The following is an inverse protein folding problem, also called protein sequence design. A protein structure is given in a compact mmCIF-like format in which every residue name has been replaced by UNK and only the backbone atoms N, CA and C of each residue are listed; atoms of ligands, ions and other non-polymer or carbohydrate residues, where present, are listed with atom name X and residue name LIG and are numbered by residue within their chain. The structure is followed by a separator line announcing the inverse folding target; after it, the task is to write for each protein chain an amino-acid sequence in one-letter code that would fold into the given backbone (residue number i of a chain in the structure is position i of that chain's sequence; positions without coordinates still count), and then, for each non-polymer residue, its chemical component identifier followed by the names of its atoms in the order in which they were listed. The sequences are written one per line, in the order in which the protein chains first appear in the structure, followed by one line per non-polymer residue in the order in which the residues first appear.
data_IF_359596999767
#
_entry.id   IF_359596999767
#
_cell.length_a   1.000
_cell.length_b   1.000
_cell.length_c   1.000
_cell.angle_alpha   90.00
_cell.angle_beta   90.00
_cell.angle_gamma   90.00
#
_symmetry.space_group_name_H-M   'P 1'
#
loop_
_entity.id
_entity.type
_entity.pdbx_description
1 polymer ?
#
# COMPACT_ATOMS: atom_id res chain seq x y z
N UNK A 1 29.66 -56.07 61.79
CA UNK A 1 29.81 -55.15 61.19
C UNK A 1 29.19 -55.32 59.56
N UNK A 2 28.27 -55.01 59.23
CA UNK A 2 27.30 -55.12 58.03
C UNK A 2 27.59 -53.48 57.29
N UNK A 3 28.35 -53.12 56.10
CA UNK A 3 27.84 -51.90 55.34
C UNK A 3 26.73 -51.75 54.71
N UNK A 4 26.65 -50.79 55.07
CA UNK A 4 24.88 -50.50 53.96
C UNK A 4 25.81 -49.02 52.84
N UNK A 5 25.40 -49.63 51.78
CA UNK A 5 26.00 -49.09 50.61
C UNK A 5 24.70 -48.18 49.94
N UNK A 6 24.91 -46.97 50.34
CA UNK A 6 23.45 -46.56 49.52
C UNK A 6 23.70 -45.54 48.05
N UNK A 7 22.86 -46.45 47.33
CA UNK A 7 23.35 -45.99 46.07
C UNK A 7 22.47 -44.86 45.56
N UNK A 8 23.11 -43.80 45.41
CA UNK A 8 22.44 -42.89 44.74
C UNK A 8 21.94 -42.83 43.34
N UNK A 9 20.53 -42.76 42.95
CA UNK A 9 20.65 -42.54 41.83
C UNK A 9 20.22 -41.29 41.00
N UNK A 10 21.04 -40.50 40.40
CA UNK A 10 21.05 -39.44 39.67
C UNK A 10 19.77 -39.71 38.17
N UNK A 11 18.81 -39.18 38.43
CA UNK A 11 17.91 -38.86 37.22
C UNK A 11 18.07 -37.56 36.59
N UNK A 12 18.81 -37.81 35.40
CA UNK A 12 19.03 -36.37 34.72
C UNK A 12 17.65 -35.96 33.82
N UNK A 13 16.64 -35.30 34.12
CA UNK A 13 15.96 -35.00 33.38
C UNK A 13 16.37 -33.99 32.17
N UNK A 14 16.20 -34.46 31.18
CA UNK A 14 16.81 -33.69 30.09
C UNK A 14 15.50 -32.53 29.55
N UNK A 15 15.45 -31.64 29.99
CA UNK A 15 14.31 -30.72 29.74
C UNK A 15 14.88 -30.62 27.90
N UNK A 16 13.86 -31.00 27.04
CA UNK A 16 14.50 -30.56 25.88
C UNK A 16 13.67 -29.42 25.87
N UNK A 17 14.25 -27.91 25.39
CA UNK A 17 13.84 -27.13 25.20
C UNK A 17 13.77 -27.31 23.61
N UNK A 18 12.59 -27.33 22.87
CA UNK A 18 11.66 -27.29 21.99
C UNK A 18 11.79 -25.83 21.65
N UNK A 19 13.09 -25.29 20.88
CA UNK A 19 12.83 -23.65 20.24
C UNK A 19 11.42 -23.78 19.37
N UNK A 20 10.44 -23.20 20.11
CA UNK A 20 9.10 -22.97 19.58
C UNK A 20 9.60 -21.89 18.26
N UNK A 21 9.41 -22.50 17.07
CA UNK A 21 9.68 -21.88 16.13
C UNK A 21 8.53 -20.50 16.13
N UNK A 22 8.69 -19.51 16.11
CA UNK A 22 8.02 -18.23 15.83
C UNK A 22 7.31 -18.18 14.77
N UNK A 23 5.95 -19.03 14.92
CA UNK A 23 5.45 -19.31 13.69
C UNK A 23 4.51 -17.46 13.33
N UNK A 24 4.69 -16.38 13.99
CA UNK A 24 4.55 -15.34 13.98
C UNK A 24 5.16 -14.09 12.32
N UNK A 25 4.34 -13.32 11.97
CA UNK A 25 4.75 -12.09 10.91
C UNK A 25 5.65 -11.71 11.29
N UNK A 26 6.99 -11.51 10.14
CA UNK A 26 7.96 -11.11 10.40
C UNK A 26 7.91 -9.14 9.62
N UNK A 27 8.16 -8.72 10.63
CA UNK A 27 8.12 -7.21 10.08
C UNK A 27 9.39 -6.64 10.24
N UNK A 28 9.96 -5.95 9.19
CA UNK A 28 11.40 -5.18 9.28
C UNK A 28 11.66 -4.09 8.18
N UNK A 29 12.56 -3.37 8.51
CA UNK A 29 12.67 -2.49 7.34
C UNK A 29 14.22 -2.84 7.01
N UNK A 30 13.92 -2.35 5.37
CA UNK A 30 15.51 -2.47 4.73
C UNK A 30 15.54 -0.96 3.25
N UNK A 31 16.51 -1.57 2.81
CA UNK A 31 16.69 0.00 1.71
C UNK A 31 16.63 -1.16 0.54
N UNK A 32 15.71 -0.65 -0.41
CA UNK A 32 15.87 -1.20 -2.18
C UNK A 32 16.81 0.42 -2.62
N UNK A 33 17.49 -0.12 -3.71
CA UNK A 33 18.28 0.03 -4.77
C UNK A 33 17.60 0.21 -6.17
N UNK A 34 16.47 1.87 -7.06
CA UNK A 34 15.52 1.13 -7.96
C UNK A 34 16.05 2.52 -8.67
N UNK A 35 15.88 2.35 -9.92
CA UNK A 35 16.26 3.30 -11.03
C UNK A 35 14.66 4.23 -11.12
N UNK A 36 15.24 5.60 -10.93
CA UNK A 36 14.04 6.36 -10.92
C UNK A 36 14.60 7.52 -11.74
N UNK A 37 13.45 8.13 -12.47
CA UNK A 37 13.79 8.96 -13.28
C UNK A 37 13.23 10.78 -12.16
N UNK A 38 14.11 11.40 -12.29
CA UNK A 38 13.73 12.17 -11.53
C UNK A 38 13.14 13.76 -11.78
N UNK A 39 12.36 13.89 -11.20
CA UNK A 39 12.10 15.01 -10.93
C UNK A 39 13.01 16.36 -10.41
N UNK A 40 12.21 18.01 -11.01
CA UNK A 40 12.89 18.76 -10.36
C UNK A 40 12.40 19.60 -9.22
N UNK A 41 12.43 20.51 -9.23
CA UNK A 41 11.84 21.20 -8.14
C UNK A 41 10.46 21.34 -7.82
N UNK A 42 9.55 21.55 -7.07
CA UNK A 42 8.50 21.69 -6.60
C UNK A 42 8.17 23.28 -6.90
N UNK A 43 6.78 22.91 -7.75
CA UNK A 43 6.71 24.54 -7.90
C UNK A 43 5.58 24.96 -5.99
N UNK A 44 6.26 25.96 -5.89
CA UNK A 44 5.66 26.19 -4.31
C UNK A 44 4.81 27.42 -4.44
N UNK A 45 4.50 27.89 -5.15
CA UNK A 45 3.68 29.09 -5.46
C UNK A 45 2.55 28.61 -6.61
N UNK A 46 2.09 27.39 -6.74
CA UNK A 46 1.10 26.89 -7.07
C UNK A 46 -0.15 27.98 -7.62
N UNK A 47 -0.56 27.87 -8.53
CA UNK A 47 -1.62 28.74 -9.32
C UNK A 47 -2.83 28.16 -8.23
N UNK A 48 -3.75 29.00 -7.73
CA UNK A 48 -5.18 28.89 -7.29
C UNK A 48 -5.85 28.08 -7.76
N UNK A 49 -6.00 28.52 -9.20
CA UNK A 49 -6.55 27.64 -10.00
C UNK A 49 -5.96 27.19 -11.27
N UNK A 50 -6.32 26.05 -11.53
CA UNK A 50 -5.47 24.99 -12.22
C UNK A 50 -6.37 25.17 -13.29
N UNK A 51 -7.16 25.08 -13.70
CA UNK A 51 -8.08 25.09 -14.99
C UNK A 51 -7.69 23.47 -15.54
N UNK A 52 -6.76 22.40 -14.40
CA UNK A 52 -7.34 21.38 -15.48
C UNK A 52 -8.75 20.12 -14.59
N UNK A 53 -9.33 20.46 -15.84
CA UNK A 53 -10.24 19.13 -15.38
C UNK A 53 -10.17 18.43 -15.66
N UNK A 54 -9.07 17.85 -15.04
CA UNK A 54 -8.67 15.53 -15.33
C UNK A 54 -9.21 15.16 -14.23
N UNK A 55 -10.23 14.43 -14.57
CA UNK A 55 -10.99 13.44 -13.91
C UNK A 55 -11.38 13.91 -12.16
N UNK A 56 -11.51 15.40 -12.76
CA UNK A 56 -12.46 15.33 -11.46
C UNK A 56 -11.93 16.20 -10.58
N UNK A 57 -10.81 16.59 -10.41
CA UNK A 57 -9.44 17.21 -9.58
C UNK A 57 -9.86 18.82 -9.57
N UNK A 58 -10.36 19.43 -8.31
CA UNK A 58 -11.05 20.46 -8.02
C UNK A 58 -10.05 21.96 -8.60
N UNK A 59 -8.83 21.82 -8.98
CA UNK A 59 -8.08 22.59 -9.51
C UNK A 59 -7.13 23.28 -8.18
N UNK A 60 -7.43 23.09 -6.85
CA UNK A 60 -7.29 23.83 -5.63
C UNK A 60 -6.03 22.38 -4.66
N UNK A 61 -4.89 22.53 -4.79
CA UNK A 61 -3.74 21.70 -4.50
C UNK A 61 -2.90 22.48 -2.89
N UNK A 62 -3.05 24.11 -3.11
CA UNK A 62 -2.76 24.34 -2.11
C UNK A 62 -3.20 23.76 -0.56
N UNK A 63 -2.82 23.66 0.33
CA UNK A 63 -0.94 24.14 0.81
C UNK A 63 -0.20 23.22 0.23
N UNK A 64 -0.48 21.93 -0.51
CA UNK A 64 0.85 21.73 -1.42
C UNK A 64 1.14 22.22 -2.58
N UNK A 65 2.83 22.07 -2.80
CA UNK A 65 3.18 22.23 -3.91
C UNK A 65 3.12 21.10 -4.92
N UNK A 66 3.00 22.24 -6.18
CA UNK A 66 2.70 21.51 -7.26
C UNK A 66 4.14 20.12 -8.12
N UNK A 67 3.99 19.28 -8.15
CA UNK A 67 4.89 18.18 -8.87
C UNK A 67 4.97 17.98 -10.06
N UNK A 68 4.68 19.16 -11.13
CA UNK A 68 4.62 19.09 -12.19
C UNK A 68 5.96 19.07 -13.39
N UNK A 69 7.35 19.75 -12.61
CA UNK A 69 8.61 19.28 -13.45
C UNK A 69 8.99 18.16 -13.60
N UNK A 70 8.91 17.53 -14.98
CA UNK A 70 9.00 16.04 -14.77
C UNK A 70 10.49 16.31 -15.71
N UNK A 71 11.44 15.36 -15.46
CA UNK A 71 12.88 14.94 -15.99
C UNK A 71 12.77 13.73 -16.98
N UNK A 72 13.84 13.57 -17.93
CA UNK A 72 14.01 11.94 -18.60
C UNK A 72 15.95 11.80 -17.72
N UNK A 73 16.13 12.32 -16.75
CA UNK A 73 17.07 11.87 -16.29
C UNK A 73 17.03 10.40 -15.15
N UNK A 74 17.78 9.53 -15.54
CA UNK A 74 17.44 8.29 -14.75
C UNK A 74 18.84 8.15 -14.17
N UNK A 75 18.61 7.75 -12.67
CA UNK A 75 19.50 7.54 -11.36
C UNK A 75 19.20 6.60 -10.67
N UNK A 76 20.27 6.17 -10.14
CA UNK A 76 19.61 4.86 -8.95
C UNK A 76 19.60 5.17 -7.47
N UNK A 77 18.47 5.29 -7.26
CA UNK A 77 17.75 6.22 -6.11
C UNK A 77 17.90 4.58 -4.93
N UNK A 78 17.51 4.80 -3.43
CA UNK A 78 17.60 4.74 -2.77
C UNK A 78 16.51 4.94 -1.55
N UNK A 79 15.81 3.77 -1.88
CA UNK A 79 14.31 3.76 -0.89
C UNK A 79 14.66 3.20 0.17
N UNK A 80 13.81 3.70 1.49
CA UNK A 80 13.62 2.84 2.69
C UNK A 80 12.27 2.40 2.12
N UNK A 81 12.25 0.69 2.86
CA UNK A 81 11.21 -0.35 2.95
C UNK A 81 10.55 -0.89 3.91
N UNK A 82 9.74 -0.91 4.05
CA UNK A 82 8.76 -1.94 5.11
C UNK A 82 8.18 -2.65 4.86
N UNK A 83 8.93 -4.20 4.95
CA UNK A 83 8.63 -5.26 4.87
C UNK A 83 7.22 -6.41 5.91
N UNK A 84 6.62 -7.11 5.42
CA UNK A 84 5.69 -7.96 6.17
C UNK A 84 5.85 -9.06 5.39
N UNK A 85 6.46 -10.25 6.10
CA UNK A 85 6.54 -11.81 5.49
C UNK A 85 6.13 -12.81 6.19
N UNK A 86 5.01 -13.83 5.84
CA UNK A 86 4.39 -15.07 6.37
C UNK A 86 5.16 -16.02 6.09
N UNK A 87 4.42 -17.33 6.17
CA UNK A 87 4.74 -18.57 5.03
C UNK A 87 5.06 -18.23 4.23
N UNK A 88 3.68 -17.68 3.47
CA UNK A 88 3.05 -17.41 1.91
C UNK A 88 3.75 -16.27 1.44
N UNK A 89 3.16 -14.84 1.88
CA UNK A 89 4.07 -14.28 1.61
C UNK A 89 4.79 -13.15 2.12
N UNK A 90 5.55 -12.34 0.58
CA UNK A 90 6.20 -10.98 1.24
C UNK A 90 6.00 -9.94 0.80
N UNK A 91 5.31 -9.43 1.36
CA UNK A 91 5.04 -7.65 1.22
C UNK A 91 5.63 -6.69 1.48
N UNK A 92 5.92 -5.65 0.70
CA UNK A 92 6.75 -4.60 0.63
C UNK A 92 6.05 -2.84 0.38
N UNK A 93 5.95 -2.38 1.20
CA UNK A 93 5.27 -0.82 1.55
C UNK A 93 6.52 0.12 1.15
N UNK A 94 6.23 1.02 0.41
CA UNK A 94 7.15 2.20 -0.31
C UNK A 94 6.71 3.43 0.63
N UNK A 95 7.47 3.92 2.06
CA UNK A 95 6.97 5.27 2.52
C UNK A 95 6.96 6.34 1.55
N UNK A 96 8.33 6.21 1.32
CA UNK A 96 8.50 7.75 0.12
C UNK A 96 7.42 7.83 -0.73
N UNK A 97 6.66 7.00 -1.46
CA UNK A 97 5.25 7.65 -2.79
C UNK A 97 4.24 7.37 -1.98
N UNK A 98 3.46 8.08 -0.81
CA UNK A 98 2.11 7.78 -0.10
C UNK A 98 1.96 6.34 0.49
N UNK A 99 3.19 6.10 1.21
CA UNK A 99 2.57 4.58 1.56
C UNK A 99 2.31 3.36 0.79
N UNK A 100 2.82 3.57 -0.39
CA UNK A 100 1.94 2.72 -1.55
C UNK A 100 2.84 1.27 -1.29
N UNK A 101 1.55 -0.02 -1.70
CA UNK A 101 2.19 -1.28 -1.33
C UNK A 101 2.66 -1.62 -2.21
N UNK A 102 3.72 -1.20 -2.56
CA UNK A 102 4.59 -1.41 -3.60
C UNK A 102 4.96 -2.89 -4.08
N UNK A 103 4.73 -3.93 -4.22
CA UNK A 103 5.05 -5.59 -4.41
C UNK A 103 4.62 -6.28 -3.23
N UNK A 104 3.76 -7.31 -3.57
CA UNK A 104 3.73 -8.89 -2.87
C UNK A 104 3.52 -9.97 -3.69
N UNK A 105 4.78 -10.59 -3.43
CA UNK A 105 5.34 -12.36 -3.52
C UNK A 105 4.68 -13.15 -3.14
N UNK A 106 3.83 -14.06 -3.91
CA UNK A 106 3.72 -15.37 -3.38
C UNK A 106 5.12 -16.09 -3.10
N UNK A 107 5.28 -16.31 -2.32
CA UNK A 107 6.70 -17.24 -2.31
C UNK A 107 6.68 -18.73 -2.44
N UNK A 108 5.64 -19.28 -2.83
CA UNK A 108 5.20 -20.39 -3.02
C UNK A 108 5.74 -20.85 -4.87
N UNK A 109 5.98 -19.74 -5.41
CA UNK A 109 6.19 -20.21 -6.90
C UNK A 109 6.76 -18.91 -7.00
N UNK A 110 7.20 -17.75 -6.62
CA UNK A 110 7.99 -16.79 -6.70
C UNK A 110 6.84 -15.42 -7.81
N UNK A 111 5.46 -15.79 -7.57
CA UNK A 111 4.85 -14.76 -8.37
C UNK A 111 4.39 -13.27 -7.86
N UNK A 112 4.76 -12.52 -8.80
CA UNK A 112 4.59 -10.92 -8.25
C UNK A 112 3.29 -10.48 -8.14
N UNK A 113 2.17 -10.38 -7.02
CA UNK A 113 1.04 -10.64 -7.41
C UNK A 113 0.28 -9.61 -8.26
N UNK A 114 1.08 -8.25 -7.70
CA UNK A 114 0.89 -6.84 -8.41
C UNK A 114 1.78 -6.63 -9.37
N UNK A 115 1.43 -5.55 -10.56
CA UNK A 115 2.19 -4.92 -11.30
C UNK A 115 3.32 -4.46 -10.84
N UNK A 116 4.39 -4.54 -10.58
CA UNK A 116 5.45 -3.39 -10.40
C UNK A 116 6.42 -3.56 -11.77
N UNK A 117 6.48 -1.65 -11.75
CA UNK A 117 7.44 -1.35 -13.13
C UNK A 117 9.13 -1.81 -12.99
N UNK A 118 10.08 -1.63 -13.39
CA UNK A 118 11.02 -2.19 -13.06
C UNK A 118 12.28 -0.52 -13.01
N UNK A 119 11.17 0.24 -12.96
CA UNK A 119 11.54 2.17 -12.83
C UNK A 119 10.48 2.52 -11.99
N UNK A 120 11.27 3.75 -11.34
CA UNK A 120 10.13 4.75 -10.30
C UNK A 120 10.07 5.45 -11.70
N UNK A 121 9.11 6.08 -12.94
CA UNK A 121 8.68 7.30 -13.69
C UNK A 121 7.49 7.73 -12.93
N UNK A 122 7.94 9.26 -12.64
CA UNK A 122 6.70 9.62 -12.81
C UNK A 122 5.92 9.96 -13.83
N UNK A 123 4.80 10.70 -14.28
CA UNK A 123 4.11 10.90 -15.02
C UNK A 123 2.49 12.06 -14.54
N UNK A 124 2.18 13.08 -15.40
CA UNK A 124 1.10 13.89 -15.13
C UNK A 124 -0.20 13.48 -14.51
N UNK A 125 -0.52 12.85 -14.17
CA UNK A 125 -2.18 12.33 -13.59
C UNK A 125 -2.42 12.25 -12.19
N UNK A 126 -1.57 13.09 -11.24
CA UNK A 126 -1.94 13.14 -9.58
C UNK A 126 -2.42 14.89 -9.58
N UNK A 127 -3.16 14.48 -8.46
CA UNK A 127 -4.45 16.16 -7.93
C UNK A 127 -2.64 17.07 -7.90
N UNK A 128 -1.50 16.44 -7.51
CA UNK A 128 -0.43 17.38 -7.29
C UNK A 128 0.27 17.71 -9.07
N UNK A 129 -0.02 16.92 -9.70
CA UNK A 129 0.61 16.95 -11.19
C UNK A 129 1.16 15.60 -11.08
N UNK A 130 2.72 14.81 -10.40
CA UNK A 130 2.94 13.70 -10.73
C UNK A 130 2.39 12.75 -9.96
N UNK A 131 2.60 11.66 -10.82
CA UNK A 131 1.91 10.10 -10.19
C UNK A 131 2.87 9.42 -10.81
N UNK A 132 3.26 7.93 -10.19
CA UNK A 132 3.67 6.67 -10.19
C UNK A 132 2.53 5.48 -10.37
N UNK A 133 2.75 4.56 -11.20
CA UNK A 133 2.06 3.49 -11.22
C UNK A 133 2.62 2.51 -10.27
N UNK A 134 2.19 1.12 -11.12
CA UNK A 134 2.74 0.27 -10.07
C UNK A 134 2.03 -0.10 -8.71
N UNK A 135 1.82 -1.45 -8.08
CA UNK A 135 1.45 -1.92 -6.73
C UNK A 135 -0.08 -1.34 -6.84
N UNK A 136 -0.55 -1.29 -5.51
CA UNK A 136 -1.87 -0.52 -4.27
C UNK A 136 -1.38 0.62 -4.37
N UNK A 137 -2.24 1.73 -5.15
CA UNK A 137 -2.11 3.08 -4.41
C UNK A 137 -3.20 3.40 -4.02
N UNK A 138 -3.45 4.23 -2.37
CA UNK A 138 -4.37 4.27 -1.65
C UNK A 138 -5.08 5.63 -1.90
N UNK A 139 -5.97 6.13 -2.60
CA UNK A 139 -6.50 7.08 -3.32
C UNK A 139 -7.71 7.84 -2.35
N UNK A 140 -7.13 8.87 -1.29
CA UNK A 140 -8.25 9.09 -0.89
C UNK A 140 -7.36 10.86 -0.78
N UNK A 141 -8.08 11.65 -0.16
CA UNK A 141 -9.86 11.76 0.07
C UNK A 141 -10.74 11.85 -1.32
N UNK A 142 -9.93 11.69 -2.27
CA UNK A 142 -10.66 12.08 -3.83
C UNK A 142 -9.56 12.07 -5.00
N UNK A 143 -9.91 11.09 -6.09
CA UNK A 143 -9.26 11.32 -6.54
C UNK A 143 -7.18 10.43 -6.64
N UNK A 144 -6.74 10.62 -7.39
CA UNK A 144 -5.08 10.20 -6.86
C UNK A 144 -4.92 10.95 -5.86
N UNK A 145 -4.35 10.02 -4.20
CA UNK A 145 -3.99 11.00 -3.61
C UNK A 145 -3.39 12.09 -3.76
N UNK A 146 -3.52 13.28 -2.96
CA UNK A 146 -2.86 14.39 -2.45
C UNK A 146 -1.05 14.51 -2.31
N UNK A 147 -1.10 12.98 -1.75
CA UNK A 147 0.45 12.59 -1.40
C UNK A 147 1.40 11.53 -2.12
N UNK A 148 0.66 11.11 -2.97
CA UNK A 148 1.13 10.06 -3.95
C UNK A 148 2.69 9.99 -4.42
N UNK A 149 2.91 11.50 -4.59
CA UNK A 149 4.82 11.71 -4.82
C UNK A 149 4.99 12.24 -3.05
N UNK A 150 4.81 12.38 -1.80
CA UNK A 150 5.22 12.61 -1.04
C UNK A 150 5.26 11.73 -0.14
N UNK A 151 5.99 11.69 0.64
CA UNK A 151 6.11 11.03 2.32
C UNK A 151 4.95 10.25 2.36
N UNK A 152 4.74 9.20 3.39
CA UNK A 152 3.08 8.91 4.14
C UNK A 152 4.06 8.49 5.33
N UNK A 153 3.77 8.86 6.58
CA UNK A 153 4.35 8.87 7.86
C UNK A 153 3.76 6.86 8.13
N UNK A 154 4.27 5.97 8.72
CA UNK A 154 4.00 4.35 9.14
C UNK A 154 4.22 4.48 10.44
N UNK A 155 3.05 3.51 10.92
CA UNK A 155 3.98 2.83 12.19
C UNK A 155 3.58 1.20 11.97
N UNK A 156 4.00 0.53 12.75
CA UNK A 156 4.30 -1.14 13.33
C UNK A 156 4.09 -1.57 14.54
N UNK A 157 2.81 -2.59 14.34
CA UNK A 157 2.06 -2.76 15.46
C UNK A 157 2.02 -4.83 15.16
N UNK A 158 2.58 -5.36 16.08
CA UNK A 158 2.77 -6.70 16.49
C UNK A 158 1.35 -7.62 17.09
N UNK A 159 0.64 -7.79 16.44
CA UNK A 159 -0.60 -8.41 17.33
C UNK A 159 -0.03 -9.68 17.97
N UNK A 160 -1.38 -9.97 18.89
CA UNK A 160 -1.01 -10.64 19.64
C UNK A 160 -0.95 -12.20 19.32
N UNK A 161 -1.93 -12.41 18.38
CA UNK A 161 -2.46 -13.50 17.93
C UNK A 161 -1.15 -14.03 16.12
N UNK A 162 -0.14 -12.97 16.42
CA UNK A 162 0.77 -13.65 16.12
C UNK A 162 0.76 -12.98 14.50
N UNK A 163 0.13 -12.27 14.10
CA UNK A 163 -0.83 -11.21 13.21
C UNK A 163 0.16 -10.21 12.76
N UNK A 164 0.75 -8.82 12.15
CA UNK A 164 1.08 -7.80 12.13
C UNK A 164 0.16 -7.09 11.34
N UNK A 165 0.44 -5.64 11.34
CA UNK A 165 0.11 -4.25 10.33
C UNK A 165 0.99 -3.48 10.81
N UNK A 166 0.96 -2.72 9.47
CA UNK A 166 1.93 -1.76 8.76
C UNK A 166 0.84 -0.62 9.04
N UNK A 167 0.41 0.17 9.30
CA UNK A 167 -0.12 1.23 10.06
C UNK A 167 -0.04 2.63 8.88
N UNK A 168 -0.42 3.17 7.78
CA UNK A 168 0.19 3.92 6.95
C UNK A 168 -1.26 5.07 6.85
N UNK A 169 -0.12 6.18 7.18
CA UNK A 169 -1.53 7.52 7.39
C UNK A 169 -0.84 8.70 6.80
N UNK A 170 -1.69 9.60 7.00
CA UNK A 170 -1.68 11.16 6.95
C UNK A 170 -3.04 11.80 7.68
N UNK A 171 -2.83 13.50 7.55
CA UNK A 171 -3.99 14.27 7.44
C UNK A 171 -3.70 15.37 6.34
N UNK A 172 -4.58 14.77 5.03
CA UNK A 172 -4.59 15.41 4.35
C UNK A 172 -5.46 16.59 4.62
N UNK A 173 -4.09 17.99 4.19
CA UNK A 173 -4.86 19.21 4.62
C UNK A 173 -5.20 20.23 3.99
N UNK A 174 -5.45 19.75 2.57
CA UNK A 174 -6.67 20.48 1.71
C UNK A 174 -7.74 20.57 2.35
N UNK A 175 -8.57 18.99 3.00
CA UNK A 175 -9.91 19.05 3.07
C UNK A 175 -9.85 18.55 4.52
N UNK A 176 -8.98 18.52 5.22
CA UNK A 176 -8.75 18.93 7.06
C UNK A 176 -9.70 17.11 7.03
N UNK A 177 -9.35 16.27 6.34
CA UNK A 177 -9.47 14.79 6.06
C UNK A 177 -8.46 13.76 6.73
N UNK A 178 -8.49 12.95 7.59
CA UNK A 178 -7.37 11.49 8.02
C UNK A 178 -7.72 10.75 8.22
N UNK A 179 -6.70 10.34 6.97
CA UNK A 179 -6.55 8.39 6.54
C UNK A 179 -5.52 7.76 6.71
N UNK A 180 -6.29 6.93 7.01
CA UNK A 180 -5.03 5.59 7.30
C UNK A 180 -5.20 4.14 6.91
N UNK A 181 -4.25 3.56 6.57
CA UNK A 181 -4.75 1.95 6.32
C UNK A 181 -3.51 1.03 6.93
N UNK A 182 -4.25 0.25 7.40
CA UNK A 182 -3.75 -1.00 8.03
C UNK A 182 -3.35 -2.10 6.71
N UNK A 183 -2.32 -2.09 6.62
CA UNK A 183 -1.98 -3.57 5.66
C UNK A 183 -1.43 -4.45 7.01
N UNK A 184 -2.30 -5.71 7.06
CA UNK A 184 -2.02 -7.03 7.85
C UNK A 184 -1.64 -8.40 6.80
N UNK A 185 -0.81 -9.16 7.33
CA UNK A 185 -0.55 -10.30 7.43
C UNK A 185 -0.83 -10.95 8.28
N UNK A 186 -1.43 -12.52 8.42
CA UNK A 186 -1.61 -12.99 9.39
C UNK A 186 -0.32 -14.65 9.23
N UNK A 187 -0.04 -15.29 10.48
CA UNK A 187 0.79 -16.08 10.12
C UNK A 187 0.95 -17.46 8.72
N UNK A 188 -0.64 -17.59 9.21
CA UNK A 188 -1.38 -18.83 8.20
C UNK A 188 -2.26 -18.66 6.92
N UNK A 189 -2.21 -17.42 6.74
CA UNK A 189 -3.07 -16.94 5.55
C UNK A 189 -1.91 -16.74 4.41
N UNK A 190 -2.53 -16.78 3.16
CA UNK A 190 -2.26 -16.25 1.95
C UNK A 190 -2.94 -15.36 1.28
N UNK A 191 -3.02 -14.73 2.23
CA UNK A 191 -3.57 -13.21 1.74
C UNK A 191 -3.56 -11.74 2.29
N UNK A 192 -3.75 -10.87 1.98
CA UNK A 192 -3.19 -9.85 2.39
C UNK A 192 -4.54 -8.86 2.99
N UNK A 193 -4.94 -7.94 3.99
CA UNK A 193 -6.01 -7.57 4.75
C UNK A 193 -5.68 -6.07 4.32
N UNK A 194 -6.78 -5.20 4.38
CA UNK A 194 -6.31 -3.88 4.15
C UNK A 194 -7.81 -3.44 5.01
N UNK A 195 -7.16 -2.51 6.01
CA UNK A 195 -8.20 -1.63 7.29
C UNK A 195 -8.06 -0.53 6.68
N UNK A 196 -9.25 0.40 6.21
CA UNK A 196 -9.13 1.22 6.22
C UNK A 196 -10.23 2.71 7.22
N UNK A 197 -9.26 3.51 8.15
CA UNK A 197 -9.87 4.62 8.73
C UNK A 197 -10.39 5.74 8.34
N UNK A 198 -10.93 6.48 8.48
CA UNK A 198 -11.43 8.18 7.98
C UNK A 198 -11.76 8.38 9.17
N UNK A 199 -10.75 9.68 9.31
CA UNK A 199 -11.49 10.60 10.33
C UNK A 199 -11.76 12.09 9.58
N UNK A 200 -13.38 12.69 10.00
CA UNK A 200 -13.22 14.07 9.59
C UNK A 200 -12.18 14.86 10.99
N UNK A 201 -11.51 15.29 10.42
CA UNK A 201 -10.74 16.90 11.77
C UNK A 201 -11.62 18.09 11.67
N UNK A 202 -12.51 18.07 10.70
CA UNK A 202 -13.13 19.48 10.98
C UNK A 202 -14.06 19.57 11.61
N UNK A 203 -14.83 20.67 11.58
CA UNK A 203 -15.75 20.92 12.60
C UNK A 203 -17.30 20.85 11.33
N UNK A 204 -17.05 20.63 10.19
CA UNK A 204 -18.19 20.49 8.81
C UNK A 204 -18.11 19.45 8.39
N UNK A 205 -19.43 18.94 7.65
CA UNK A 205 -19.67 17.71 6.94
C UNK A 205 -18.49 17.93 5.68
N UNK A 206 -18.14 16.58 5.40
CA UNK A 206 -17.56 16.57 4.29
C UNK A 206 -17.31 15.16 3.57
N UNK A 207 -17.81 15.68 2.27
CA UNK A 207 -17.75 14.25 1.43
C UNK A 207 -16.47 13.26 1.06
N UNK A 208 -16.16 12.53 0.61
CA UNK A 208 -15.06 11.89 0.23
C UNK A 208 -15.17 10.57 -0.58
N UNK A 209 -14.15 9.99 -1.18
CA UNK A 209 -14.26 9.07 -2.02
C UNK A 209 -12.82 8.30 -1.82
N UNK A 210 -12.58 6.69 -1.19
CA UNK A 210 -11.84 6.05 -1.01
C UNK A 210 -11.95 5.38 -2.33
N UNK A 211 -11.05 4.61 -2.73
CA UNK A 211 -10.70 3.90 -3.73
C UNK A 211 -9.00 3.15 -3.75
N UNK A 212 -9.33 1.86 -3.71
CA UNK A 212 -7.61 1.11 -4.05
C UNK A 212 -7.36 1.07 -5.23
N UNK A 213 -6.53 1.55 -5.91
CA UNK A 213 -6.19 1.68 -7.49
C UNK A 213 -4.79 0.40 -7.64
N UNK A 214 -5.36 -0.72 -8.17
CA UNK A 214 -4.46 -1.70 -7.60
C UNK A 214 -3.89 -1.98 -9.25
N UNK A 215 -2.87 -2.43 -9.66
CA UNK A 215 -2.05 -2.10 -10.54
C UNK A 215 -2.07 -4.07 -11.04
N UNK A 216 -2.41 -4.39 -12.12
CA UNK A 216 -2.07 -6.24 -12.73
C UNK A 216 -1.55 -5.83 -13.82
N UNK A 217 -1.07 -7.12 -13.79
CA UNK A 217 -0.17 -7.87 -15.11
C UNK A 217 -1.79 -8.09 -16.41
N UNK A 218 -1.69 -7.70 -17.20
CA UNK A 218 -2.86 -7.90 -18.34
C UNK A 218 -2.40 -8.71 -19.82
N UNK A 219 -2.18 -10.01 -19.71
CA UNK A 219 -1.85 -10.36 -20.69
C UNK A 219 -2.91 -10.93 -21.61
N UNK A 220 -2.75 -11.75 -22.55
CA UNK A 220 -3.81 -12.59 -23.22
C UNK A 220 -4.66 -12.78 -22.37
N UNK A 221 -4.14 -13.83 -21.30
CA UNK A 221 -5.07 -14.69 -20.39
C UNK A 221 -5.77 -14.06 -19.05
N UNK A 222 -5.42 -12.53 -19.21
CA UNK A 222 -6.17 -12.18 -17.90
C UNK A 222 -7.41 -12.44 -18.11
N UNK A 223 -8.24 -12.79 -16.83
CA UNK A 223 -9.42 -12.57 -16.64
C UNK A 223 -10.17 -12.07 -15.59
N UNK A 224 -11.03 -11.06 -15.87
CA UNK A 224 -11.76 -10.24 -14.59
C UNK A 224 -12.94 -11.28 -13.69
N UNK A 225 -13.07 -11.66 -12.87
CA UNK A 225 -13.83 -12.16 -11.99
C UNK A 225 -14.73 -11.26 -11.30
N UNK A 226 -15.98 -11.27 -10.98
CA UNK A 226 -16.63 -10.04 -10.29
C UNK A 226 -18.02 -11.16 -9.78
N UNK A 227 -18.18 -10.75 -8.04
CA UNK A 227 -19.21 -11.30 -7.13
C UNK A 227 -20.93 -11.68 -8.03
N UNK A 228 -21.17 -11.97 -8.07
CA UNK A 228 -22.74 -12.99 -8.58
C UNK A 228 -23.30 -11.80 -8.52
N UNK A 229 -23.44 -10.68 -7.23
CA UNK A 229 -24.51 -10.08 -6.85
C UNK A 229 -24.51 -8.54 -7.45
N UNK A 230 -23.15 -8.02 -8.47
CA UNK A 230 -22.63 -7.34 -8.78
C UNK A 230 -23.66 -7.07 -10.43
N UNK A 231 -24.59 -5.77 -10.18
CA UNK A 231 -25.37 -5.75 -10.81
C UNK A 231 -25.57 -4.45 -11.47
N UNK A 232 -24.52 -3.58 -10.72
CA UNK A 232 -24.37 -2.42 -11.83
C UNK A 232 -22.69 -1.53 -11.48
N UNK A 233 -22.42 -1.30 -12.80
CA UNK A 233 -21.18 -0.66 -13.17
C UNK A 233 -21.07 0.78 -13.65
N UNK A 234 -20.41 1.47 -12.94
CA UNK A 234 -19.82 2.88 -12.67
C UNK A 234 -19.12 3.24 -14.00
N UNK A 235 -19.17 4.25 -14.77
CA UNK A 235 -18.34 4.70 -16.17
C UNK A 235 -17.28 5.58 -14.84
N UNK A 236 -16.16 5.34 -15.78
CA UNK A 236 -14.87 6.24 -14.56
C UNK A 236 -14.99 7.01 -14.80
N UNK A 237 -15.33 7.97 -16.16
CA UNK A 237 -14.91 9.36 -16.34
C UNK A 237 -16.65 10.18 -16.48
N UNK A 238 -18.05 9.34 -16.43
CA UNK A 238 -19.00 10.27 -16.27
C UNK A 238 -19.60 9.84 -15.17
N UNK A 239 -20.88 10.42 -14.67
CA UNK A 239 -21.16 9.60 -13.87
C UNK A 239 -22.83 8.96 -14.61
N UNK A 240 -22.28 8.17 -15.26
CA UNK A 240 -23.66 7.32 -16.05
C UNK A 240 -23.28 6.05 -15.23
N UNK A 241 -24.52 5.07 -15.14
CA UNK A 241 -24.34 3.72 -14.75
C UNK A 241 -24.95 2.55 -15.46
N UNK A 242 -24.24 1.45 -15.62
CA UNK A 242 -24.49 0.43 -16.85
C UNK A 242 -25.34 -0.86 -16.03
N UNK A 243 -25.63 -1.34 -16.26
CA UNK A 243 -26.00 -3.15 -16.25
C UNK A 243 -24.63 -3.89 -16.17
N UNK A 244 -24.65 -4.55 -15.32
CA UNK A 244 -22.95 -5.70 -15.45
C UNK A 244 -23.73 -6.82 -15.62
N UNK A 245 -22.56 -8.21 -15.77
CA UNK A 245 -21.29 -7.62 -16.86
C UNK A 245 -21.76 -7.19 -18.48
N UNK A 246 -23.02 -6.91 -18.46
CA UNK A 246 -23.01 -6.41 -20.12
C UNK A 246 -23.63 -4.83 -20.20
N UNK A 247 -22.55 -4.48 -20.62
CA UNK A 247 -22.92 -2.88 -20.86
C UNK A 247 -22.98 -2.88 -22.35
N UNK A 248 -24.27 -2.18 -22.80
CA UNK A 248 -24.40 -1.72 -24.17
C UNK A 248 -24.09 -0.52 -24.86
N UNK A 249 -23.57 0.33 -23.97
CA UNK A 249 -22.57 1.65 -23.83
C UNK A 249 -21.34 1.18 -24.67
N UNK A 250 -21.11 1.99 -25.69
CA UNK A 250 -20.09 2.33 -26.77
C UNK A 250 -18.89 3.11 -26.37
N UNK A 251 -17.52 3.19 -26.09
CA UNK A 251 -16.80 3.97 -25.56
C UNK A 251 -16.57 4.96 -26.65
#
# INVERSE_FOLDING_TARGET
MKSLTLSFLFVLFLFSVQAQENFGVKVYEGKEKIPTYQKGPDETSPLFFTGRGVQGTSGHIYPYPAQTNLSDTLTMETYDMVYLENKYLKVTILPAFGGKLYSAIDKTNGHELFHRNSVIKPDLIGTLGAWISGGIEWCFPNHHRTTTLLPADYGIEQNEDGSATVWIGETERNKGLRGVIGVTLHPDRSYIEADYRLNNTTDVTKTFLFWANVAVTADSNFRTSWPPSQEIGVFHNNSSFTHWPTSHEVY
#
